data_IF_652322714966
#
_entry.id   IF_652322714966
#
_cell.length_a   1.000
_cell.length_b   1.000
_cell.length_c   1.000
_cell.angle_alpha   90.00
_cell.angle_beta   90.00
_cell.angle_gamma   90.00
#
_symmetry.space_group_name_H-M   'P 1'
#
loop_
_entity.id
_entity.type
_entity.pdbx_description
1 polymer ?
#
# COMPACT_ATOMS: atom_id res chain seq x y z
N UNK A 1 -20.08 6.99 -31.62
CA UNK A 1 -18.68 6.34 -31.27
C UNK A 1 -19.26 6.30 -28.93
N UNK A 2 -19.99 4.89 -28.63
CA UNK A 2 -20.27 4.30 -28.10
C UNK A 2 -20.00 4.93 -26.23
N UNK A 3 -20.68 5.27 -24.98
CA UNK A 3 -20.48 5.09 -23.73
C UNK A 3 -19.62 3.82 -23.35
N UNK A 4 -19.68 2.78 -24.18
CA UNK A 4 -18.59 1.43 -23.86
C UNK A 4 -17.43 1.50 -24.25
N UNK A 5 -17.15 2.72 -25.17
CA UNK A 5 -15.69 3.00 -26.16
C UNK A 5 -15.20 3.91 -25.46
N UNK A 6 -15.76 5.13 -24.59
CA UNK A 6 -15.19 6.20 -24.12
C UNK A 6 -14.77 5.31 -22.82
N UNK A 7 -15.22 4.40 -22.52
CA UNK A 7 -14.73 3.81 -20.70
C UNK A 7 -13.41 3.24 -21.01
N UNK A 8 -13.42 2.22 -21.86
CA UNK A 8 -12.15 1.35 -22.12
C UNK A 8 -11.03 2.59 -22.72
N UNK A 9 -11.19 3.10 -23.16
CA UNK A 9 -10.54 4.50 -23.57
C UNK A 9 -9.51 4.84 -21.93
N UNK A 10 -10.47 5.24 -21.05
CA UNK A 10 -10.49 5.65 -19.99
C UNK A 10 -9.73 4.77 -19.40
N UNK A 11 -10.19 3.61 -19.11
CA UNK A 11 -9.21 2.47 -18.29
C UNK A 11 -7.72 2.59 -19.17
N UNK A 12 -7.63 2.74 -20.14
CA UNK A 12 -5.93 2.59 -21.00
C UNK A 12 -5.02 3.64 -20.46
N UNK A 13 -6.04 4.75 -20.73
CA UNK A 13 -5.46 5.76 -20.05
C UNK A 13 -4.81 5.66 -18.69
N UNK A 14 -5.60 5.56 -18.10
CA UNK A 14 -5.41 5.55 -16.59
C UNK A 14 -4.32 3.93 -15.94
N UNK A 15 -4.27 3.33 -16.97
CA UNK A 15 -3.93 2.26 -16.57
C UNK A 15 -2.01 2.29 -17.31
N UNK A 16 -2.36 3.02 -18.45
CA UNK A 16 -0.81 3.85 -18.72
C UNK A 16 -0.14 4.85 -17.70
N UNK A 17 -0.42 5.81 -17.24
CA UNK A 17 -0.38 6.51 -16.52
C UNK A 17 0.24 5.84 -15.44
N UNK A 18 -0.73 5.10 -14.32
CA UNK A 18 0.02 4.33 -13.51
C UNK A 18 1.73 3.33 -13.62
N UNK A 19 0.80 2.72 -15.03
CA UNK A 19 2.52 2.12 -15.39
C UNK A 19 3.68 2.61 -15.58
N UNK A 20 3.17 4.36 -16.14
CA UNK A 20 4.41 5.28 -16.16
C UNK A 20 5.05 5.58 -14.24
N UNK A 21 4.12 5.77 -14.03
CA UNK A 21 4.29 5.78 -12.20
C UNK A 21 5.37 4.70 -11.53
N UNK A 22 5.01 3.30 -11.93
CA UNK A 22 5.66 2.50 -11.33
C UNK A 22 6.98 2.39 -12.07
N UNK A 23 6.65 2.55 -13.01
CA UNK A 23 8.39 2.30 -13.96
C UNK A 23 9.37 3.20 -13.61
N UNK A 24 8.96 4.70 -13.49
CA UNK A 24 9.85 5.56 -12.74
C UNK A 24 10.40 5.01 -11.42
N UNK A 25 9.55 5.14 -10.66
CA UNK A 25 10.11 3.97 -9.43
C UNK A 25 10.89 2.98 -9.28
N UNK A 26 10.63 2.36 -10.09
CA UNK A 26 11.60 0.84 -10.18
C UNK A 26 12.99 1.26 -10.63
N UNK A 27 13.00 1.99 -11.86
CA UNK A 27 14.08 2.76 -12.12
C UNK A 27 14.78 3.51 -11.29
N UNK A 28 14.33 4.60 -10.58
CA UNK A 28 14.78 4.98 -9.11
C UNK A 28 15.26 4.56 -7.71
N UNK A 29 14.80 3.76 -7.77
CA UNK A 29 15.44 2.13 -6.74
C UNK A 29 16.37 1.77 -7.26
N UNK A 30 16.42 1.49 -8.63
CA UNK A 30 17.85 0.71 -9.00
C UNK A 30 18.78 1.89 -9.01
N UNK A 31 18.95 3.31 -9.55
CA UNK A 31 19.50 4.57 -9.61
C UNK A 31 20.35 4.62 -8.19
N UNK A 32 19.38 4.44 -7.12
CA UNK A 32 19.68 5.30 -5.93
C UNK A 32 21.04 3.72 -5.26
N UNK A 33 20.16 2.65 -5.59
CA UNK A 33 20.93 1.27 -4.57
C UNK A 33 22.21 1.58 -5.44
N UNK A 34 22.35 1.35 -7.17
CA UNK A 34 23.31 1.50 -7.54
C UNK A 34 24.91 2.65 -6.99
N UNK A 35 24.06 3.67 -7.16
CA UNK A 35 24.66 4.66 -6.21
C UNK A 35 25.42 4.79 -4.87
N UNK A 36 24.35 3.83 -4.29
CA UNK A 36 24.77 3.84 -2.52
C UNK A 36 26.35 2.13 -3.12
N UNK A 37 26.16 1.26 -3.72
CA UNK A 37 26.95 0.02 -3.47
C UNK A 37 28.03 0.95 -4.33
N UNK A 38 28.32 1.75 -5.61
CA UNK A 38 29.30 2.45 -6.19
C UNK A 38 30.31 3.12 -5.23
N UNK A 39 29.48 3.93 -3.97
CA UNK A 39 30.34 4.78 -3.33
C UNK A 39 31.14 3.73 -2.17
N UNK A 40 30.54 2.45 -2.24
CA UNK A 40 31.01 1.80 -1.19
C UNK A 40 32.15 1.00 -1.14
N UNK A 41 31.87 0.55 -3.03
CA UNK A 41 33.42 -0.24 -3.85
C UNK A 41 33.85 0.54 -3.59
N UNK A 42 34.00 1.81 -4.33
CA UNK A 42 34.88 3.24 -3.90
C UNK A 42 35.83 3.28 -3.01
N UNK A 43 35.13 2.88 -1.71
CA UNK A 43 36.06 2.78 -0.26
C UNK A 43 36.62 1.81 -0.03
N UNK A 44 36.83 0.55 -1.17
CA UNK A 44 37.06 -0.60 -1.12
C UNK A 44 36.55 -1.58 0.08
N UNK A 45 34.81 -1.12 0.62
CA UNK A 45 34.47 -1.85 1.12
C UNK A 45 33.71 -3.36 0.49
N UNK A 46 33.95 -4.06 0.91
CA UNK A 46 33.63 -5.73 1.06
C UNK A 46 31.99 -6.27 0.80
N UNK A 47 31.34 -6.72 0.08
CA UNK A 47 30.23 -6.98 -0.60
C UNK A 47 29.14 -7.29 0.28
N UNK A 48 29.74 -8.03 1.71
CA UNK A 48 28.85 -8.14 2.84
C UNK A 48 28.61 -6.81 3.50
N UNK A 49 29.10 -5.78 3.40
CA UNK A 49 29.12 -4.28 4.27
C UNK A 49 28.27 -3.66 3.10
N UNK A 50 28.59 -4.07 1.58
CA UNK A 50 27.25 -3.02 1.12
C UNK A 50 26.00 -3.51 0.62
N UNK A 51 25.70 -4.93 1.01
CA UNK A 51 24.76 -6.16 1.14
C UNK A 51 23.70 -5.57 2.58
N UNK A 52 24.79 -5.39 3.50
CA UNK A 52 24.10 -4.90 4.72
C UNK A 52 23.92 -3.55 4.60
N UNK A 53 24.26 -2.46 4.16
CA UNK A 53 24.09 -1.16 4.00
C UNK A 53 23.03 -1.07 3.32
N UNK A 54 22.64 -1.77 2.14
CA UNK A 54 21.52 -1.41 1.31
C UNK A 54 20.38 -2.21 1.76
N UNK A 55 20.71 -3.32 2.88
CA UNK A 55 19.19 -4.14 3.59
C UNK A 55 19.09 -3.23 4.61
N UNK A 56 20.18 -2.46 5.54
CA UNK A 56 19.38 -1.13 6.57
C UNK A 56 18.91 -0.13 5.96
N UNK A 57 19.10 0.27 4.68
CA UNK A 57 18.29 1.28 4.24
C UNK A 57 17.22 1.42 3.46
N UNK A 58 17.28 -0.03 3.42
CA UNK A 58 16.09 -0.25 2.17
C UNK A 58 14.87 0.59 2.01
N UNK A 59 14.29 1.03 3.27
CA UNK A 59 13.03 1.71 3.55
C UNK A 59 13.15 2.77 2.89
N UNK A 60 14.07 3.71 3.40
CA UNK A 60 14.39 5.14 2.73
C UNK A 60 15.05 4.95 1.42
N UNK A 61 15.69 4.03 1.05
CA UNK A 61 15.77 3.96 -0.83
C UNK A 61 14.00 3.99 -1.51
N UNK A 62 13.62 3.09 -0.80
CA UNK A 62 12.01 2.90 -1.15
C UNK A 62 10.75 4.08 -1.11
N UNK A 63 11.54 4.58 -0.03
CA UNK A 63 10.30 6.25 0.18
C UNK A 63 10.67 7.28 -0.55
N UNK A 64 12.28 7.59 -0.59
CA UNK A 64 12.77 8.71 -1.83
C UNK A 64 12.92 8.25 -3.08
N UNK A 65 12.46 6.96 -3.08
CA UNK A 65 12.54 6.70 -5.43
C UNK A 65 10.79 7.03 -5.20
N UNK A 66 9.59 6.37 -4.45
CA UNK A 66 8.06 6.42 -4.44
C UNK A 66 7.72 8.06 -4.29
N UNK A 67 8.51 9.18 -3.51
CA UNK A 67 8.57 10.73 -3.61
C UNK A 67 8.58 11.53 -4.69
N UNK A 68 10.02 10.76 -5.06
CA UNK A 68 10.32 11.44 -6.70
C UNK A 68 9.68 10.77 -7.64
N UNK A 69 9.53 10.05 -7.74
CA UNK A 69 8.40 9.68 -8.60
C UNK A 69 7.15 10.24 -8.82
N UNK A 70 6.35 10.29 -7.60
CA UNK A 70 5.58 11.25 -7.57
C UNK A 70 5.37 12.58 -7.49
N UNK A 71 6.91 13.19 -7.98
CA UNK A 71 7.15 14.09 -7.60
C UNK A 71 7.24 14.81 -9.24
N UNK A 72 7.99 13.93 -10.26
CA UNK A 72 8.19 13.60 -11.59
C UNK A 72 6.53 13.59 -12.19
N UNK A 73 5.85 12.59 -11.65
CA UNK A 73 4.62 12.66 -12.13
C UNK A 73 3.54 13.86 -12.56
N UNK A 74 3.68 14.56 -11.29
CA UNK A 74 3.01 15.88 -10.74
C UNK A 74 3.56 16.53 -11.99
N UNK A 75 4.66 16.95 -11.42
CA UNK A 75 5.47 17.79 -12.68
C UNK A 75 4.79 17.71 -14.19
N UNK A 76 4.80 16.58 -14.46
CA UNK A 76 4.58 15.97 -16.19
C UNK A 76 2.96 16.50 -16.69
N UNK A 77 2.32 16.29 -14.75
CA UNK A 77 1.05 16.62 -15.42
C UNK A 77 0.84 18.08 -15.45
N UNK A 78 1.68 18.92 -14.52
CA UNK A 78 1.28 20.34 -14.17
C UNK A 78 1.67 21.01 -15.68
N UNK A 79 2.99 20.67 -16.27
CA UNK A 79 2.99 21.02 -17.65
C UNK A 79 1.57 20.75 -18.56
N UNK A 80 0.81 19.91 -18.63
CA UNK A 80 -0.42 19.26 -19.67
C UNK A 80 -1.22 20.16 -19.27
N UNK A 81 -2.05 19.97 -17.89
CA UNK A 81 -3.02 19.65 -17.86
C UNK A 81 -3.97 21.05 -17.03
N UNK A 82 -3.45 21.68 -16.48
CA UNK A 82 -3.09 23.42 -16.08
C UNK A 82 -4.33 23.26 -14.82
N UNK A 83 -4.79 22.83 -14.38
CA UNK A 83 -6.12 22.64 -13.83
C UNK A 83 -5.93 21.07 -12.38
N UNK A 84 -5.20 21.69 -11.62
CA UNK A 84 -4.39 20.38 -10.58
C UNK A 84 -4.95 21.02 -9.62
N UNK A 85 -5.83 20.49 -8.73
CA UNK A 85 -6.11 20.50 -6.84
C UNK A 85 -4.85 20.68 -6.42
N UNK A 86 -4.86 21.89 -5.74
CA UNK A 86 -3.80 22.11 -4.63
C UNK A 86 -3.63 20.82 -3.33
N UNK A 87 -2.34 20.66 -3.09
CA UNK A 87 -1.80 19.72 -1.99
C UNK A 87 -2.80 19.89 -1.08
N UNK A 88 -3.31 21.08 -0.50
CA UNK A 88 -4.15 21.22 0.40
C UNK A 88 -5.41 21.51 0.17
N UNK A 89 -6.20 21.36 -0.79
CA UNK A 89 -7.38 20.69 -1.30
C UNK A 89 -7.09 19.22 -0.78
N UNK A 90 -6.22 18.71 -1.54
CA UNK A 90 -6.14 17.19 -1.13
C UNK A 90 -6.09 16.59 0.62
N UNK A 91 -5.33 17.34 1.11
CA UNK A 91 -5.20 17.16 2.54
C UNK A 91 -6.46 17.97 2.95
N UNK A 92 -7.53 18.96 2.74
CA UNK A 92 -8.77 19.16 3.47
C UNK A 92 -10.24 17.65 3.08
N UNK A 93 -9.92 16.95 1.75
CA UNK A 93 -10.55 15.96 2.07
C UNK A 93 -9.99 14.84 2.86
N UNK A 94 -8.65 14.82 3.32
CA UNK A 94 -8.16 13.41 4.63
C UNK A 94 -9.26 13.84 5.67
N UNK A 95 -9.30 14.84 6.29
CA UNK A 95 -10.10 15.21 7.22
C UNK A 95 -11.41 14.52 7.70
N UNK A 96 -11.91 13.86 6.90
CA UNK A 96 -13.25 12.93 7.56
C UNK A 96 -12.63 11.97 8.48
N UNK A 97 -13.58 11.29 9.58
CA UNK A 97 -13.39 10.46 10.14
C UNK A 97 -13.71 8.89 9.30
N UNK A 98 -12.82 8.09 9.79
CA UNK A 98 -13.14 6.43 9.22
C UNK A 98 -14.50 6.05 9.56
N UNK A 99 -15.03 5.78 8.99
CA UNK A 99 -16.40 4.59 8.62
C UNK A 99 -16.18 3.84 9.86
N UNK A 100 -16.59 3.57 10.76
CA UNK A 100 -16.85 2.51 11.62
C UNK A 100 -16.42 1.07 11.34
N UNK A 101 -17.21 0.84 10.00
CA UNK A 101 -16.52 -0.47 9.55
C UNK A 101 -14.98 -0.33 9.02
N UNK A 102 -14.35 0.55 8.69
CA UNK A 102 -12.86 0.97 8.68
C UNK A 102 -12.29 0.51 9.37
N UNK A 103 -12.34 0.58 10.76
CA UNK A 103 -11.82 0.98 12.09
C UNK A 103 -12.14 -0.87 12.62
N UNK A 104 -13.36 -1.70 12.69
CA UNK A 104 -13.96 -2.62 13.39
C UNK A 104 -13.14 -3.78 12.48
N UNK A 105 -12.96 -3.70 10.65
CA UNK A 105 -12.29 -4.19 9.75
C UNK A 105 -10.10 -4.94 10.25
N UNK A 106 -10.34 -3.34 10.20
CA UNK A 106 -8.71 -3.36 10.76
C UNK A 106 -8.32 -3.95 11.91
N UNK A 107 -9.09 -3.43 13.44
CA UNK A 107 -8.86 -4.22 14.31
C UNK A 107 -9.07 -5.67 14.32
N UNK A 108 -10.28 -5.67 13.57
CA UNK A 108 -10.58 -7.73 12.93
C UNK A 108 -9.43 -8.49 13.21
N UNK A 109 -8.71 -7.67 11.76
CA UNK A 109 -7.40 -7.89 10.94
C UNK A 109 -6.41 -8.44 12.11
N UNK A 110 -6.00 -7.24 12.55
CA UNK A 110 -5.03 -7.40 13.44
C UNK A 110 -5.18 -8.51 14.40
N UNK A 111 -6.45 -9.06 15.31
CA UNK A 111 -6.51 -9.76 15.94
C UNK A 111 -6.58 -11.36 15.66
N UNK A 112 -7.09 -11.14 14.33
CA UNK A 112 -7.28 -12.55 13.56
C UNK A 112 -5.49 -13.04 12.95
N UNK A 113 -4.43 -12.17 13.18
CA UNK A 113 -3.48 -12.34 12.84
C UNK A 113 -2.66 -12.72 14.04
N UNK A 114 -2.70 -11.78 15.17
CA UNK A 114 -2.41 -12.36 16.46
C UNK A 114 -2.97 -13.73 16.92
N UNK A 115 -3.68 -14.04 16.97
CA UNK A 115 -4.56 -14.97 17.62
C UNK A 115 -4.27 -16.46 16.64
N UNK A 116 -4.46 -16.28 15.21
CA UNK A 116 -3.81 -17.49 14.65
C UNK A 116 -2.25 -17.63 14.20
N UNK A 117 -1.83 -16.63 14.26
CA UNK A 117 -0.76 -16.59 13.52
C UNK A 117 0.61 -17.48 14.82
N UNK A 118 0.37 -17.06 16.07
CA UNK A 118 0.76 -17.99 17.17
C UNK A 118 2.12 -17.02 17.37
N UNK A 119 1.60 -15.51 17.76
CA UNK A 119 2.70 -14.56 18.32
C UNK A 119 3.66 -14.60 19.02
N UNK A 120 4.78 -14.99 19.26
CA UNK A 120 6.02 -14.92 19.95
C UNK A 120 6.90 -13.84 19.93
N UNK A 121 6.96 -13.42 21.49
CA UNK A 121 8.19 -11.83 21.71
C UNK A 121 9.49 -12.44 21.40
N UNK A 122 10.50 -11.65 20.66
CA UNK A 122 11.90 -11.77 20.65
C UNK A 122 12.35 -10.41 21.47
N UNK A 123 12.23 -11.24 22.47
CA UNK A 123 13.35 -9.94 23.38
C UNK A 123 14.49 -9.41 22.73
N UNK A 124 15.03 -10.14 22.21
CA UNK A 124 15.92 -9.53 21.16
C UNK A 124 16.04 -8.73 20.79
N UNK A 125 14.80 -7.96 20.17
CA UNK A 125 14.52 -7.03 18.64
C UNK A 125 14.15 -5.93 19.48
N UNK A 126 13.97 -5.41 20.69
CA UNK A 126 13.34 -4.44 21.61
C UNK A 126 14.21 -3.19 21.70
N UNK A 127 15.64 -3.31 21.54
CA UNK A 127 16.46 -2.12 20.94
C UNK A 127 16.60 -1.48 19.81
N UNK A 128 15.99 -2.10 18.78
CA UNK A 128 15.59 -1.52 17.09
C UNK A 128 15.10 -0.89 17.05
N UNK A 129 14.60 0.03 17.83
CA UNK A 129 13.61 1.17 17.78
C UNK A 129 13.63 2.21 16.97
N UNK A 130 14.87 2.62 16.10
CA UNK A 130 14.68 3.35 14.47
C UNK A 130 14.03 2.19 13.31
N UNK A 131 14.70 1.18 13.62
CA UNK A 131 13.86 -0.07 12.32
C UNK A 131 12.54 -0.22 12.63
N UNK A 132 11.77 -0.37 13.55
CA UNK A 132 10.70 -0.47 14.05
C UNK A 132 9.79 0.97 13.60
N UNK A 133 10.29 1.94 13.73
CA UNK A 133 9.97 3.62 12.99
C UNK A 133 9.83 3.39 12.18
N UNK A 134 11.16 3.24 11.20
CA UNK A 134 11.40 3.11 10.04
C UNK A 134 10.28 2.39 9.21
N UNK A 135 10.21 1.24 9.46
CA UNK A 135 9.29 0.14 8.98
C UNK A 135 8.02 0.98 8.95
N UNK A 136 7.23 1.10 9.92
CA UNK A 136 5.91 1.58 10.64
C UNK A 136 6.12 3.08 9.51
N UNK A 137 6.78 3.88 9.59
CA UNK A 137 6.46 5.40 8.61
C UNK A 137 6.67 5.00 7.02
N UNK A 138 7.85 3.32 6.69
CA UNK A 138 8.05 2.96 5.40
C UNK A 138 6.92 2.43 4.96
N UNK A 139 6.26 2.30 5.51
CA UNK A 139 4.28 0.87 5.30
C UNK A 139 3.62 2.22 4.99
N UNK A 140 3.65 3.16 6.14
CA UNK A 140 2.32 4.12 6.07
C UNK A 140 2.56 4.92 5.09
N UNK A 141 3.79 5.42 4.77
CA UNK A 141 3.71 6.44 3.36
C UNK A 141 4.19 5.83 1.76
N UNK A 142 4.77 4.65 1.86
CA UNK A 142 4.93 3.68 0.47
C UNK A 142 3.22 3.45 0.19
N UNK A 143 2.78 2.82 1.08
CA UNK A 143 1.19 2.82 0.55
C UNK A 143 0.39 3.70 0.42
N UNK A 144 0.74 4.78 0.96
CA UNK A 144 -0.26 6.11 1.10
C UNK A 144 -0.02 6.73 0.00
N UNK A 145 1.69 6.95 -0.55
CA UNK A 145 1.76 7.51 -1.66
C UNK A 145 1.08 6.53 -3.00
N UNK A 146 1.07 5.40 -2.93
CA UNK A 146 -0.06 4.76 -4.05
C UNK A 146 -1.23 5.15 -3.83
N UNK A 147 -1.60 4.89 -3.04
CA UNK A 147 -3.29 5.94 -2.83
C UNK A 147 -3.15 7.47 -3.31
N UNK A 148 -2.75 7.83 -2.90
CA UNK A 148 -2.35 9.24 -3.58
C UNK A 148 -2.57 9.47 -5.55
N UNK A 149 -1.36 8.61 -5.77
CA UNK A 149 -1.24 8.27 -7.21
C UNK A 149 -2.71 7.88 -7.95
N UNK A 150 -3.44 7.17 -7.12
CA UNK A 150 -4.59 6.26 -7.46
C UNK A 150 -5.53 7.23 -7.43
N UNK A 151 -6.03 7.99 -6.13
CA UNK A 151 -7.12 9.29 -6.31
C UNK A 151 -6.46 10.66 -6.95
N UNK A 152 -5.65 10.94 -7.18
CA UNK A 152 -5.11 12.04 -8.30
C UNK A 152 -4.99 11.50 -10.02
N UNK A 153 -5.43 10.46 -10.02
CA UNK A 153 -5.61 9.92 -11.42
C UNK A 153 -6.80 9.85 -11.58
N UNK A 154 -7.57 9.36 -11.13
CA UNK A 154 -9.25 9.39 -10.40
C UNK A 154 -9.65 10.87 -10.93
N UNK A 155 -9.32 11.91 -9.85
CA UNK A 155 -9.96 13.18 -10.42
C UNK A 155 -9.36 13.80 -11.63
N UNK A 156 -8.49 13.52 -12.30
CA UNK A 156 -7.55 14.03 -12.87
C UNK A 156 -8.37 13.55 -14.44
N UNK A 157 -8.25 12.18 -14.78
CA UNK A 157 -8.62 11.71 -15.59
C UNK A 157 -9.97 11.08 -15.72
N UNK A 158 -10.74 10.86 -14.69
CA UNK A 158 -12.21 10.20 -14.80
C UNK A 158 -13.09 11.27 -14.44
N UNK A 159 -12.79 12.86 -14.41
CA UNK A 159 -13.62 13.50 -14.60
C UNK A 159 -15.45 13.53 -15.28
N UNK A 160 -15.03 13.00 -16.41
CA UNK A 160 -16.43 12.62 -17.19
C UNK A 160 -16.93 11.31 -17.19
N UNK A 161 -16.02 10.30 -17.43
CA UNK A 161 -16.11 8.89 -17.24
C UNK A 161 -15.30 8.05 -16.33
N UNK A 162 -16.29 7.20 -15.55
CA UNK A 162 -15.34 6.48 -14.84
C UNK A 162 -15.30 4.91 -15.44
N UNK A 163 -13.94 4.10 -15.45
CA UNK A 163 -14.04 3.22 -16.33
C UNK A 163 -14.06 2.26 -14.94
N UNK A 164 -14.43 0.99 -15.60
CA UNK A 164 -14.81 -0.30 -14.57
C UNK A 164 -14.06 -0.58 -13.59
N UNK A 165 -14.80 -0.28 -12.61
CA UNK A 165 -13.72 -0.28 -11.31
C UNK A 165 -13.04 -1.25 -10.70
N UNK A 166 -13.69 -2.73 -11.06
CA UNK A 166 -13.41 -4.26 -10.91
C UNK A 166 -11.90 -3.80 -11.81
N UNK A 167 -12.30 -4.00 -12.61
CA UNK A 167 -10.78 -4.43 -14.29
C UNK A 167 -9.54 -3.15 -13.61
N UNK A 168 -9.84 -2.16 -13.55
CA UNK A 168 -9.40 -0.78 -13.04
C UNK A 168 -8.16 -1.14 -11.80
N UNK A 169 -8.78 -1.68 -10.61
CA UNK A 169 -8.41 -2.31 -9.48
C UNK A 169 -7.59 -3.43 -9.76
N UNK A 170 -7.80 -4.01 -10.58
CA UNK A 170 -7.38 -5.30 -10.93
C UNK A 170 -5.97 -5.13 -11.33
N UNK A 171 -5.91 -4.67 -12.82
CA UNK A 171 -4.95 -3.67 -13.31
C UNK A 171 -3.81 -2.93 -12.78
N UNK A 172 -4.02 -2.29 -11.94
CA UNK A 172 -2.98 -1.54 -10.71
C UNK A 172 -2.66 -2.46 -9.78
N UNK A 173 -3.27 -3.55 -9.01
CA UNK A 173 -3.02 -4.60 -8.22
C UNK A 173 -2.21 -5.43 -9.52
N UNK A 174 -2.22 -5.59 -10.24
CA UNK A 174 -1.05 -6.39 -11.21
C UNK A 174 0.02 -5.39 -11.28
N UNK A 175 -0.04 -4.76 -11.62
CA UNK A 175 1.35 -3.68 -12.24
C UNK A 175 1.83 -2.99 -10.71
N UNK A 176 0.98 -3.12 -9.54
CA UNK A 176 2.02 -2.74 -8.42
C UNK A 176 2.65 -3.77 -7.80
N UNK A 177 2.13 -5.24 -8.01
CA UNK A 177 2.65 -6.20 -7.66
C UNK A 177 4.16 -6.79 -8.64
N UNK A 178 4.26 -6.42 -10.18
CA UNK A 178 4.92 -6.63 -10.50
C UNK A 178 6.09 -5.69 -10.71
N UNK A 179 5.65 -4.44 -10.54
CA UNK A 179 6.27 -3.07 -9.43
C UNK A 179 7.20 -3.36 -8.21
N UNK A 180 6.26 -3.97 -7.24
CA UNK A 180 7.11 -3.99 -5.86
C UNK A 180 7.88 -5.63 -6.24
N UNK A 181 7.83 -6.36 -7.25
CA UNK A 181 8.86 -7.47 -7.23
C UNK A 181 10.37 -7.25 -7.82
N UNK A 182 9.50 -6.53 -8.35
CA UNK A 182 11.31 -6.27 -9.29
C UNK A 182 12.02 -4.90 -8.31
N UNK A 183 11.63 -4.00 -7.43
CA UNK A 183 12.11 -3.36 -6.61
C UNK A 183 12.41 -3.95 -4.69
N UNK A 184 11.42 -4.82 -5.31
CA UNK A 184 12.16 -5.73 -3.35
C UNK A 184 11.78 -7.27 -3.30
N UNK A 185 12.91 -7.80 -3.03
CA UNK A 185 13.35 -9.50 -3.46
C UNK A 185 12.66 -9.74 -2.09
N UNK A 186 11.56 -10.87 -2.66
CA UNK A 186 10.45 -11.40 -1.55
C UNK A 186 11.36 -12.98 -0.73
N UNK A 187 11.92 -12.25 0.12
CA UNK A 187 13.06 -13.55 1.06
C UNK A 187 11.85 -13.75 2.08
N UNK A 188 10.50 -13.30 2.00
CA UNK A 188 10.02 -13.51 3.26
C UNK A 188 8.80 -14.66 3.15
N UNK A 189 8.88 -14.10 1.14
CA UNK A 189 7.32 -15.02 1.11
C UNK A 189 6.13 -14.09 1.29
N UNK A 190 6.38 -12.59 1.33
CA UNK A 190 5.59 -11.96 2.00
C UNK A 190 4.36 -11.00 0.80
N UNK A 191 5.06 -11.73 -0.45
CA UNK A 191 4.42 -10.82 -1.57
C UNK A 191 2.59 -10.93 -1.76
N UNK A 192 2.22 -12.32 -1.27
CA UNK A 192 0.72 -12.33 -1.24
C UNK A 192 -0.04 -11.55 0.09
N UNK A 193 0.62 -11.18 0.86
CA UNK A 193 0.06 -10.56 1.85
C UNK A 193 0.18 -8.88 1.48
N UNK A 194 1.39 -8.29 0.68
CA UNK A 194 1.62 -7.25 0.10
C UNK A 194 0.64 -6.89 -0.56
N UNK A 195 -0.01 -7.95 -2.00
CA UNK A 195 -1.02 -7.92 -2.68
C UNK A 195 -2.43 -7.89 -2.20
N UNK A 196 -2.38 -8.43 -1.24
CA UNK A 196 -3.59 -8.63 -0.22
C UNK A 196 -4.21 -6.84 0.05
N UNK A 197 -3.04 -6.03 1.10
CA UNK A 197 -3.07 -5.05 1.64
C UNK A 197 -3.13 -4.26 1.04
N UNK A 198 -2.85 -4.03 -0.13
CA UNK A 198 -2.56 -2.77 -1.57
C UNK A 198 -3.90 -2.82 -2.53
N UNK A 199 -4.97 -4.22 -2.37
CA UNK A 199 -6.39 -4.49 -3.32
C UNK A 199 -6.86 -4.22 -1.66
N UNK A 200 -6.75 -4.02 -0.36
CA UNK A 200 -7.59 -3.55 0.40
C UNK A 200 -7.89 -1.60 0.36
N UNK A 201 -6.50 -1.62 0.23
CA UNK A 201 -6.54 -0.24 -0.29
C UNK A 201 -7.82 0.48 -0.67
N UNK A 202 -7.28 0.34 -2.53
CA UNK A 202 -8.30 0.41 -3.75
C UNK A 202 -9.75 -0.33 -2.56
N UNK A 203 -10.44 -1.38 -2.08
CA UNK A 203 -11.46 -1.29 -1.90
C UNK A 203 -11.72 -0.61 -1.13
N UNK A 204 -10.90 -0.22 -0.05
CA UNK A 204 -11.41 0.40 1.09
C UNK A 204 -11.64 1.93 1.09
N UNK A 205 -10.88 2.54 -0.17
CA UNK A 205 -11.22 4.30 -0.84
C UNK A 205 -12.48 4.35 -1.74
N UNK A 206 -13.46 3.24 -1.28
CA UNK A 206 -14.87 3.22 -1.81
C UNK A 206 -15.06 3.32 -3.81
N UNK A 207 -16.10 4.12 -3.87
CA UNK A 207 -16.56 4.65 -4.94
C UNK A 207 -15.67 5.19 -5.90
N UNK A 208 -15.30 6.74 -4.96
CA UNK A 208 -15.09 7.65 -5.60
C UNK A 208 -13.62 8.37 -4.83
N UNK A 209 -12.62 6.66 -4.75
CA UNK A 209 -11.41 6.86 -4.15
C UNK A 209 -11.50 8.54 -3.11
N UNK A 210 -12.62 8.85 -2.59
CA UNK A 210 -12.44 9.46 -1.67
C UNK A 210 -12.65 9.64 -0.07
N UNK A 211 -12.57 7.90 0.24
CA UNK A 211 -12.71 7.49 1.21
C UNK A 211 -11.30 7.54 2.28
N UNK A 212 -10.23 8.92 2.15
CA UNK A 212 -9.12 8.96 2.66
C UNK A 212 -9.01 8.65 3.86
N UNK A 213 -9.98 9.25 5.30
CA UNK A 213 -10.10 7.85 6.40
C UNK A 213 -10.13 6.66 6.50
N UNK A 214 -10.59 6.22 5.64
CA UNK A 214 -10.96 4.43 5.64
C UNK A 214 -9.49 4.04 5.12
N UNK A 215 -8.80 4.33 4.18
CA UNK A 215 -7.49 4.19 3.73
C UNK A 215 -6.48 4.25 5.35
N UNK A 216 -6.40 5.54 5.34
CA UNK A 216 -5.19 6.07 6.52
C UNK A 216 -5.44 5.19 7.83
N UNK A 217 -6.95 5.05 8.05
CA UNK A 217 -7.20 4.21 9.34
C UNK A 217 -6.56 2.44 9.44
N UNK A 218 -6.70 2.14 7.98
CA UNK A 218 -6.27 0.45 7.63
C UNK A 218 -5.01 0.88 7.75
N UNK A 219 -4.06 1.43 6.96
CA UNK A 219 -2.49 1.55 7.21
C UNK A 219 -2.07 2.11 8.11
N UNK A 220 -2.44 2.62 9.81
CA UNK A 220 -2.15 2.85 10.85
C UNK A 220 -2.73 2.09 11.81
N UNK A 221 -3.97 0.93 11.58
CA UNK A 221 -4.28 0.08 12.68
C UNK A 221 -3.83 -0.88 12.09
N UNK A 222 -3.65 -1.48 11.04
CA UNK A 222 -3.30 -2.82 10.43
C UNK A 222 -1.51 -2.94 9.91
N UNK A 223 -1.95 -1.94 8.74
CA UNK A 223 -0.58 -2.57 7.62
C UNK A 223 0.47 -2.12 8.34
N UNK A 224 1.02 -1.18 8.78
CA UNK A 224 2.12 -0.20 9.64
C UNK A 224 2.48 -1.22 11.13
N UNK A 225 1.31 -1.43 11.44
CA UNK A 225 1.75 -1.66 13.33
C UNK A 225 1.84 -3.49 12.75
N UNK A 226 1.32 -4.14 11.82
CA UNK A 226 1.33 -5.11 11.66
C UNK A 226 2.82 -5.74 10.88
N UNK A 227 3.62 -4.86 9.99
CA UNK A 227 5.23 -4.66 9.31
C UNK A 227 5.91 -4.84 10.49
N UNK A 228 5.47 -3.42 11.32
CA UNK A 228 6.81 -3.05 12.20
C UNK A 228 6.96 -3.59 13.51
N UNK A 229 6.05 -4.33 13.84
CA UNK A 229 5.81 -4.95 15.57
C UNK A 229 5.93 -6.31 15.11
N UNK A 230 4.95 -7.27 14.08
CA UNK A 230 4.90 -8.04 14.17
C UNK A 230 5.58 -9.37 12.76
N UNK A 231 6.91 -8.35 12.65
CA UNK A 231 7.46 -9.20 11.41
C UNK A 231 6.63 -9.56 9.66
N UNK A 232 5.71 -8.74 9.45
CA UNK A 232 5.19 -8.77 8.10
C UNK A 232 5.90 -7.43 7.30
N UNK A 233 6.49 -6.99 7.80
CA UNK A 233 7.69 -6.25 6.97
C UNK A 233 8.18 -7.12 5.45
N UNK A 234 7.50 -6.31 4.37
CA UNK A 234 8.62 -7.15 3.37
C UNK A 234 9.89 -7.00 2.80
N UNK A 235 10.19 -6.00 3.70
CA UNK A 235 11.49 -5.50 3.48
C UNK A 235 12.72 -6.09 4.37
N UNK A 236 12.31 -5.91 5.46
CA UNK A 236 13.02 -6.89 6.58
C UNK A 236 12.29 -7.96 7.27
N UNK A 237 11.34 -8.35 7.25
CA UNK A 237 10.55 -9.56 7.34
C UNK A 237 10.40 -9.56 9.17
N UNK A 238 10.83 -10.55 9.75
CA UNK A 238 11.46 -10.71 11.37
C UNK A 238 12.35 -9.96 12.25
N UNK A 239 13.14 -9.69 11.23
CA UNK A 239 14.32 -9.15 11.39
C UNK A 239 14.77 -8.13 12.83
N UNK A 240 13.65 -7.26 12.62
CA UNK A 240 13.69 -6.06 13.24
C UNK A 240 12.23 -5.98 14.61
N UNK A 241 11.67 -6.83 13.90
CA UNK A 241 10.45 -7.04 14.60
C UNK A 241 10.34 -7.36 16.28
N UNK A 242 9.69 -6.71 17.23
CA UNK A 242 9.60 -7.22 18.63
C UNK A 242 9.20 -8.72 18.29
N UNK A 243 8.06 -8.67 17.98
CA UNK A 243 7.07 -10.08 17.88
C UNK A 243 7.00 -10.99 16.45
N UNK A 244 7.33 -12.07 16.48
CA UNK A 244 7.69 -12.71 15.44
C UNK A 244 6.29 -13.31 15.28
N UNK A 245 5.73 -14.14 13.72
CA UNK A 245 4.46 -14.58 13.52
C UNK A 245 5.25 -15.87 13.26
N UNK A 246 5.53 -17.18 14.37
CA UNK A 246 5.94 -18.34 13.81
C UNK A 246 5.04 -18.92 12.45
N UNK A 247 4.36 -18.93 12.74
CA UNK A 247 3.43 -20.08 11.52
C UNK A 247 3.11 -19.00 10.68
N UNK A 248 4.02 -19.09 9.42
CA UNK A 248 3.90 -18.42 7.94
C UNK A 248 2.00 -18.69 7.88
N UNK A 249 1.13 -17.82 7.65
CA UNK A 249 -0.24 -17.77 7.40
C UNK A 249 -0.29 -18.33 5.78
N UNK A 250 -0.89 -19.61 6.02
CA UNK A 250 -1.26 -19.83 4.72
C UNK A 250 -2.52 -19.13 3.81
N UNK A 251 -2.42 -18.96 2.74
CA UNK A 251 -2.91 -17.97 2.00
C UNK A 251 -4.50 -18.80 1.96
N UNK A 252 -4.53 -20.03 1.68
CA UNK A 252 -6.20 -20.27 2.46
C UNK A 252 -6.82 -19.24 3.64
N UNK A 253 -5.96 -18.94 4.73
CA UNK A 253 -6.02 -18.63 5.71
C UNK A 253 -6.26 -17.18 5.69
N UNK A 254 -5.03 -16.69 5.10
CA UNK A 254 -5.54 -14.83 4.23
C UNK A 254 -6.55 -14.54 3.53
N UNK A 255 -6.64 -15.59 3.11
CA UNK A 255 -8.22 -15.10 1.98
C UNK A 255 -9.21 -15.32 2.82
N UNK A 256 -9.37 -16.42 3.67
CA UNK A 256 -10.38 -16.23 4.19
C UNK A 256 -10.81 -14.99 5.37
N UNK A 257 -9.28 -14.65 6.19
CA UNK A 257 -9.90 -13.15 6.43
C UNK A 257 -10.03 -11.83 6.22
N UNK A 258 -9.67 -12.05 4.76
CA UNK A 258 -10.09 -10.76 3.53
C UNK A 258 -11.49 -10.81 3.15
N UNK A 259 -12.03 -12.48 2.67
CA UNK A 259 -13.42 -12.48 2.53
C UNK A 259 -14.18 -11.93 3.58
N UNK A 260 -14.22 -12.32 4.78
CA UNK A 260 -14.86 -11.74 5.93
C UNK A 260 -15.01 -10.37 6.01
N UNK A 261 -13.51 -9.79 6.21
CA UNK A 261 -13.73 -8.53 6.52
C UNK A 261 -14.36 -7.81 5.44
N UNK A 262 -14.17 -7.83 3.68
CA UNK A 262 -14.82 -7.67 2.74
C UNK A 262 -16.26 -7.60 2.58
N UNK A 263 -16.78 -9.09 2.90
CA UNK A 263 -18.32 -8.95 3.60
C UNK A 263 -18.72 -8.42 4.34
N UNK A 264 -18.33 -8.60 5.89
CA UNK A 264 -18.66 -7.40 6.80
C UNK A 264 -18.75 -5.70 6.25
N UNK A 265 -17.38 -5.21 5.49
CA UNK A 265 -17.54 -3.83 5.16
C UNK A 265 -19.00 -3.65 4.26
N UNK A 266 -19.36 -4.74 3.26
CA UNK A 266 -20.05 -4.61 1.92
C UNK A 266 -21.25 -4.77 2.80
N UNK A 267 -21.94 -5.57 3.34
CA UNK A 267 -22.98 -6.12 4.01
C UNK A 267 -23.79 -5.68 4.92
N UNK A 268 -22.77 -5.63 6.07
CA UNK A 268 -23.42 -4.99 7.46
C UNK A 268 -24.40 -4.09 7.43
N UNK A 269 -24.47 -2.59 6.60
CA UNK A 269 -25.76 -2.02 6.44
C UNK A 269 -27.08 -2.76 5.81
N UNK A 270 -27.31 -3.33 5.01
CA UNK A 270 -28.07 -4.23 4.68
C UNK A 270 -28.39 -5.25 5.75
N UNK A 271 -27.84 -5.93 6.17
CA UNK A 271 -28.41 -6.51 7.65
C UNK A 271 -28.72 -6.08 8.73
N UNK A 272 -28.08 -4.68 8.83
CA UNK A 272 -28.92 -3.80 10.13
C UNK A 272 -29.88 -3.21 9.64
N UNK A 273 -29.91 -2.75 8.10
CA UNK A 273 -31.33 -2.17 7.72
C UNK A 273 -32.73 -3.42 7.66
N UNK A 274 -32.19 -4.49 7.50
CA UNK A 274 -33.01 -5.69 7.35
C UNK A 274 -33.86 -6.15 8.69
N UNK A 275 -32.82 -6.29 9.54
CA UNK A 275 -33.30 -6.42 10.92
C UNK A 275 -33.91 -5.64 11.93
N UNK A 276 -33.53 -4.10 11.65
CA UNK A 276 -34.67 -3.16 11.75
C UNK A 276 -36.50 -3.16 11.65
N UNK A 277 -36.29 -3.80 10.70
CA UNK A 277 -37.81 -3.51 9.91
C UNK A 277 -38.49 -4.86 9.86
N UNK A 278 -37.51 -6.09 10.37
CA UNK A 278 -38.08 -7.19 11.39
C UNK A 278 -38.80 -6.83 12.77
N UNK A 279 -38.01 -6.12 13.45
CA UNK A 279 -38.24 -5.42 14.63
C UNK A 279 -39.37 -4.67 14.89
N UNK A 280 -40.60 -3.94 13.49
CA UNK A 280 -41.03 -3.13 14.03
C UNK A 280 -42.32 -3.46 13.23
#
# INVERSE_FOLDING_TARGET
MSIVETSYGQLSKNVKYYAVFQLIFVILVIILSSIGAFFHFLLDHEISIVESWLHNNHWEILIVSKLASLFLLNRWFTVRLYQLKSFRELVQELVSWPDPKAIVISVFMVMSYITMGRTNYVGQNIGYWYFQIASFLGLFVFFGIEFIVIAYLEDILNHKVHPPRFYLGLCYTIIFAAAFRMSVPDYYGLMPYVVLCYSSLIYLSGKSFKSWSNVVCFLLLFVAPMGSLFGLDPVWGDDFSPFRVDKKLNMAFLAVIWVISFSYYKYRDQFIGSARKLLR
#
